data_IF_796601315197
#
_entry.id   IF_796601315197
#
_cell.length_a   1.000
_cell.length_b   1.000
_cell.length_c   1.000
_cell.angle_alpha   90.00
_cell.angle_beta   90.00
_cell.angle_gamma   90.00
#
_symmetry.space_group_name_H-M   'P 1'
#
loop_
_entity.id
_entity.type
_entity.pdbx_description
1 polymer ?
#
# COMPACT_ATOMS: atom_id res chain seq x y z
N UNK A 1 -0.35 20.77 -13.83
CA UNK A 1 -0.78 20.01 -14.92
C UNK A 1 -2.98 20.32 -15.30
N UNK A 2 -2.94 20.34 -16.55
CA UNK A 2 -4.09 20.52 -16.85
C UNK A 2 -5.66 19.42 -15.70
N UNK A 3 -6.34 20.21 -15.59
CA UNK A 3 -7.05 19.03 -15.10
C UNK A 3 -7.80 18.36 -16.21
N UNK A 4 -8.13 18.80 -17.35
CA UNK A 4 -8.26 17.52 -18.16
C UNK A 4 -7.61 16.06 -18.49
N UNK A 5 -6.23 16.42 -18.22
CA UNK A 5 -5.24 15.64 -18.32
C UNK A 5 -4.99 14.69 -16.31
N UNK A 6 -5.19 15.42 -15.79
CA UNK A 6 -5.99 14.43 -14.44
C UNK A 6 -6.71 13.42 -14.57
N UNK A 7 -7.91 14.40 -15.18
CA UNK A 7 -9.45 13.20 -15.43
C UNK A 7 -9.01 11.93 -16.45
N UNK A 8 -8.25 11.91 -17.56
CA UNK A 8 -8.21 11.06 -17.90
C UNK A 8 -7.12 9.95 -17.12
N UNK A 9 -6.34 10.24 -16.44
CA UNK A 9 -5.51 9.59 -15.70
C UNK A 9 -5.85 8.49 -14.42
N UNK A 10 -7.21 9.14 -14.52
CA UNK A 10 -7.84 8.32 -12.71
C UNK A 10 -7.69 6.98 -12.70
N UNK A 11 -7.90 6.82 -13.80
CA UNK A 11 -7.58 4.78 -13.57
C UNK A 11 -6.69 4.24 -13.49
N UNK A 12 -5.28 5.00 -13.73
CA UNK A 12 -4.33 4.95 -13.59
C UNK A 12 -4.13 4.84 -11.58
N UNK A 13 -3.89 6.04 -11.34
CA UNK A 13 -3.93 6.21 -10.41
C UNK A 13 -4.73 5.44 -9.16
N UNK A 14 -5.60 5.14 -9.53
CA UNK A 14 -6.76 4.42 -8.46
C UNK A 14 -5.65 3.04 -8.59
N UNK A 15 -5.08 2.73 -9.76
CA UNK A 15 -4.67 0.79 -9.87
C UNK A 15 -3.35 1.37 -8.98
N UNK A 16 -2.52 2.44 -9.38
CA UNK A 16 -1.22 2.93 -8.63
C UNK A 16 -1.03 2.92 -7.20
N UNK A 17 -2.33 3.77 -6.73
CA UNK A 17 -2.23 3.82 -5.50
C UNK A 17 -2.92 2.89 -4.71
N UNK A 18 -3.44 2.15 -5.05
CA UNK A 18 -3.62 0.29 -4.62
C UNK A 18 -2.86 -0.31 -4.36
N UNK A 19 -1.87 -0.69 -5.58
CA UNK A 19 0.00 -1.30 -5.64
C UNK A 19 -0.06 -0.38 -4.31
N UNK A 20 0.31 0.57 -4.56
CA UNK A 20 1.92 0.70 -3.48
C UNK A 20 1.09 0.83 -2.27
N UNK A 21 0.17 1.25 -1.89
CA UNK A 21 -0.81 0.65 -0.42
C UNK A 21 -0.44 -0.79 0.00
N UNK A 22 -0.37 -1.66 -1.41
CA UNK A 22 -0.05 -2.95 -0.66
C UNK A 22 1.03 -3.27 -0.55
N UNK A 23 1.83 -2.78 -1.19
CA UNK A 23 3.23 -2.97 -0.87
C UNK A 23 4.05 -2.68 -0.25
N UNK A 24 3.88 -0.79 0.01
CA UNK A 24 3.73 -0.61 1.59
C UNK A 24 3.35 -1.42 3.00
N UNK A 25 2.41 -1.47 2.53
CA UNK A 25 1.49 -2.48 3.75
C UNK A 25 2.54 -3.94 4.42
N UNK A 26 2.99 -4.60 2.92
CA UNK A 26 3.61 -5.39 3.49
C UNK A 26 4.76 -5.92 4.11
N UNK A 27 5.75 -4.31 3.32
CA UNK A 27 6.71 -4.00 4.14
C UNK A 27 6.31 -3.44 5.73
N UNK A 28 5.49 -2.29 5.60
CA UNK A 28 5.33 -2.02 7.29
C UNK A 28 5.52 -3.60 8.06
N UNK A 29 4.36 -4.58 7.82
CA UNK A 29 4.59 -5.22 8.58
C UNK A 29 5.50 -6.20 8.82
N UNK A 30 6.03 -6.59 7.55
CA UNK A 30 7.79 -6.83 8.18
C UNK A 30 8.40 -6.51 9.04
N UNK A 31 8.47 -4.56 8.95
CA UNK A 31 9.26 -4.23 10.29
C UNK A 31 8.68 -4.20 11.46
N UNK A 32 6.88 -4.01 11.43
CA UNK A 32 6.17 -4.27 12.90
C UNK A 32 6.40 -5.49 13.22
N UNK A 33 6.45 -6.89 12.83
CA UNK A 33 6.74 -8.08 13.17
C UNK A 33 8.04 -8.07 13.99
N UNK A 34 9.04 -7.18 13.18
CA UNK A 34 10.43 -7.22 13.69
C UNK A 34 10.59 -6.54 14.86
N UNK A 35 9.44 -5.43 14.90
CA UNK A 35 9.83 -4.44 15.96
C UNK A 35 8.98 -5.21 17.78
N UNK A 36 7.75 -6.36 16.94
CA UNK A 36 7.24 -6.83 18.19
C UNK A 36 8.66 -7.87 18.92
N UNK A 37 9.44 -8.57 18.21
CA UNK A 37 9.96 -9.58 18.75
C UNK A 37 11.13 -8.51 19.64
N UNK A 38 12.21 -7.39 18.98
CA UNK A 38 13.42 -6.86 18.97
C UNK A 38 12.90 -5.43 19.62
N UNK A 39 11.69 -5.19 19.86
CA UNK A 39 11.36 -4.28 20.55
C UNK A 39 12.28 -2.63 20.02
N UNK A 40 12.55 -2.87 19.13
CA UNK A 40 13.26 -1.74 18.14
C UNK A 40 12.83 -1.61 16.48
N UNK A 41 12.89 -0.41 16.33
CA UNK A 41 12.68 -0.12 14.30
C UNK A 41 13.91 0.24 13.95
N UNK A 42 14.02 -0.01 12.31
CA UNK A 42 15.53 0.03 11.52
C UNK A 42 14.85 2.02 11.37
N UNK A 43 16.15 2.59 11.65
CA UNK A 43 15.82 4.01 11.17
C UNK A 43 15.94 3.96 9.34
N UNK A 44 17.28 3.27 9.30
CA UNK A 44 17.44 3.07 7.63
C UNK A 44 15.76 2.45 7.02
N UNK A 45 14.97 1.66 7.07
CA UNK A 45 13.70 1.21 6.80
C UNK A 45 12.80 2.59 6.68
N UNK A 46 12.78 3.30 7.55
CA UNK A 46 11.67 4.42 8.06
C UNK A 46 12.34 5.82 7.40
N UNK A 47 13.70 5.61 7.16
CA UNK A 47 14.45 6.61 6.07
C UNK A 47 14.02 6.50 4.86
N UNK A 48 14.00 5.48 4.18
CA UNK A 48 14.03 5.36 2.88
C UNK A 48 12.25 5.41 2.64
N UNK A 49 11.34 4.49 3.10
CA UNK A 49 10.04 4.31 3.05
C UNK A 49 9.84 6.00 2.93
N UNK A 50 9.95 6.87 3.96
CA UNK A 50 9.43 7.91 3.55
C UNK A 50 10.48 9.08 2.65
N UNK A 51 11.52 9.18 3.11
CA UNK A 51 12.14 10.05 1.88
C UNK A 51 12.86 11.27 2.29
N UNK A 52 13.05 12.32 1.66
CA UNK A 52 13.46 13.73 1.82
C UNK A 52 13.15 14.29 0.99
N UNK A 53 12.55 15.40 1.38
CA UNK A 53 12.29 16.41 0.38
C UNK A 53 12.62 16.44 -1.14
N UNK A 54 13.93 16.02 -1.12
CA UNK A 54 14.46 16.11 -2.88
C UNK A 54 14.67 14.90 -3.06
N UNK A 55 14.42 13.93 -2.48
CA UNK A 55 14.28 12.49 -2.96
C UNK A 55 13.50 11.45 -1.74
N UNK A 56 12.10 11.69 -2.43
CA UNK A 56 10.72 11.08 -1.84
C UNK A 56 10.90 9.79 -1.91
N UNK A 57 10.62 9.02 -1.05
CA UNK A 57 9.95 7.74 -0.73
C UNK A 57 8.65 7.14 -0.70
N UNK A 58 9.08 6.11 -1.27
CA UNK A 58 8.01 5.72 -1.41
C UNK A 58 6.18 5.92 -1.03
N UNK A 59 6.44 5.83 0.53
CA UNK A 59 5.03 6.24 1.04
C UNK A 59 4.76 8.01 0.87
N UNK A 60 5.52 8.58 0.74
CA UNK A 60 5.38 10.30 0.08
C UNK A 60 5.04 10.23 -0.68
N UNK A 61 5.20 9.91 -2.03
CA UNK A 61 5.06 9.20 -3.67
C UNK A 61 3.17 9.12 -3.53
N UNK A 62 3.03 7.66 -2.43
CA UNK A 62 1.80 7.15 -2.35
C UNK A 62 0.64 8.57 -2.09
N UNK A 63 1.36 9.26 -1.18
CA UNK A 63 1.01 10.10 -0.03
C UNK A 63 0.60 11.26 -1.01
N UNK A 64 1.21 11.71 -2.21
CA UNK A 64 0.87 12.92 -3.02
C UNK A 64 -0.16 12.30 -4.11
N UNK A 65 -0.08 11.21 -4.56
CA UNK A 65 -0.92 10.85 -5.74
C UNK A 65 -2.39 10.57 -5.38
N UNK A 66 -2.24 10.34 -3.90
CA UNK A 66 -3.82 9.97 -3.14
C UNK A 66 -3.95 11.46 -3.25
N UNK A 67 -3.11 12.32 -2.29
CA UNK A 67 -4.05 13.90 -2.64
C UNK A 67 -3.91 14.71 -3.93
N UNK A 68 -3.37 13.99 -5.37
CA UNK A 68 -3.65 14.32 -6.32
C UNK A 68 -5.47 13.74 -6.90
N UNK A 69 -5.30 12.52 -6.69
CA UNK A 69 -6.55 11.81 -6.61
C UNK A 69 -8.13 12.27 -5.97
N UNK A 70 -7.45 12.37 -4.51
CA UNK A 70 -8.65 13.11 -4.10
C UNK A 70 -9.47 14.00 -4.43
N UNK A 71 -8.59 15.40 -4.96
CA UNK A 71 -8.89 16.56 -5.43
C UNK A 71 -10.03 16.59 -6.34
N UNK A 72 -9.72 15.33 -7.62
CA UNK A 72 -10.21 15.17 -8.36
C UNK A 72 -10.97 13.97 -9.12
N UNK A 73 -11.78 13.40 -8.03
CA UNK A 73 -12.43 12.64 -7.79
C UNK A 73 -13.51 12.42 -7.75
N UNK A 74 -14.55 12.13 -8.91
CA UNK A 74 -16.15 12.72 -8.92
C UNK A 74 -16.87 11.73 -8.43
N UNK A 75 -16.69 10.18 -8.43
CA UNK A 75 -17.38 8.75 -8.29
C UNK A 75 -17.61 8.91 -7.11
N UNK A 76 -16.45 9.15 -5.79
CA UNK A 76 -16.80 8.81 -4.56
C UNK A 76 -15.95 10.15 -3.80
N UNK A 77 -16.03 11.07 -3.66
CA UNK A 77 -15.16 12.02 -3.63
C UNK A 77 -14.91 11.80 -1.43
N UNK A 78 -16.23 11.51 -0.60
CA UNK A 78 -16.06 11.68 0.35
C UNK A 78 -14.89 10.30 1.07
N UNK A 79 -15.15 9.10 -0.07
CA UNK A 79 -14.35 8.06 0.15
C UNK A 79 -12.87 8.79 -0.11
N UNK A 80 -12.61 8.97 -1.12
CA UNK A 80 -11.51 9.45 -1.78
C UNK A 80 -10.45 10.39 -0.71
N UNK A 81 -11.48 11.64 -0.17
CA UNK A 81 -10.68 12.26 1.14
C UNK A 81 -10.60 11.32 1.95
N UNK A 82 -10.92 10.46 3.15
CA UNK A 82 -10.88 9.93 4.11
C UNK A 82 -9.89 8.72 3.56
N UNK A 83 -9.53 8.24 2.56
CA UNK A 83 -8.35 7.90 1.94
C UNK A 83 -7.18 8.60 1.72
N UNK A 84 -7.20 9.55 1.54
CA UNK A 84 -6.57 10.93 1.75
C UNK A 84 -5.94 10.87 2.94
N UNK A 85 -6.67 11.52 3.77
CA UNK A 85 -6.47 11.78 5.03
C UNK A 85 -5.52 10.47 5.96
N UNK A 86 -5.94 9.31 5.14
CA UNK A 86 -5.57 8.21 6.35
C UNK A 86 -4.16 8.19 5.80
N UNK A 87 -4.07 7.64 4.69
CA UNK A 87 -3.01 7.70 4.39
C UNK A 87 -1.32 8.90 4.57
N UNK A 88 -2.19 10.19 4.30
CA UNK A 88 -1.81 11.32 5.37
C UNK A 88 -1.56 11.45 6.33
N UNK A 89 -2.25 10.87 7.07
CA UNK A 89 -1.59 10.32 8.80
C UNK A 89 -0.48 9.43 8.91
N UNK A 90 -0.80 8.60 8.32
CA UNK A 90 0.43 6.95 7.98
C UNK A 90 1.76 7.41 7.91
N UNK A 91 1.61 8.70 6.86
CA UNK A 91 2.70 9.21 6.42
C UNK A 91 3.43 10.08 7.56
N UNK A 92 2.81 10.95 8.15
CA UNK A 92 2.95 11.46 9.30
C UNK A 92 3.56 10.72 10.66
N UNK A 93 2.88 9.57 10.81
CA UNK A 93 3.36 8.73 12.25
C UNK A 93 4.11 7.96 11.73
N UNK A 94 4.88 7.40 10.44
CA UNK A 94 6.21 7.17 10.16
C UNK A 94 7.04 8.14 10.03
N UNK A 95 6.80 9.17 9.79
CA UNK A 95 7.87 10.61 9.86
C UNK A 95 7.99 10.38 11.46
N UNK A 96 7.28 10.42 11.84
CA UNK A 96 8.13 10.14 13.66
C UNK A 96 8.89 8.88 14.25
N UNK A 97 8.05 8.11 13.29
CA UNK A 97 9.04 6.22 13.76
C UNK A 97 10.27 6.40 13.52
N UNK A 98 10.62 7.37 12.19
CA UNK A 98 11.76 7.52 11.70
C UNK A 98 12.44 8.76 12.59
N UNK A 99 12.15 9.50 13.02
CA UNK A 99 12.63 10.51 13.87
C UNK A 99 13.61 9.63 15.55
N UNK A 100 12.18 8.84 15.87
CA UNK A 100 12.18 8.14 17.16
C UNK A 100 13.42 7.17 17.29
N UNK A 101 13.27 6.11 16.13
CA UNK A 101 14.57 5.07 15.33
C UNK A 101 15.85 5.67 15.43
N UNK A 102 16.10 7.21 15.00
CA UNK A 102 17.27 7.79 14.78
C UNK A 102 17.55 8.34 16.19
N UNK A 103 16.98 8.87 17.03
CA UNK A 103 17.20 8.79 18.52
C UNK A 103 17.71 7.59 19.05
N UNK A 104 16.91 6.88 18.89
CA UNK A 104 17.03 5.32 19.65
C UNK A 104 18.60 4.78 19.50
N UNK A 105 18.77 4.80 17.90
CA UNK A 105 20.19 4.39 17.24
C UNK A 105 21.14 5.01 17.93
N UNK A 106 21.43 6.50 18.37
CA UNK A 106 21.96 7.16 18.18
C UNK A 106 22.33 7.27 19.65
N UNK A 107 21.10 7.49 20.67
CA UNK A 107 21.62 8.21 22.20
C UNK A 107 21.47 6.98 22.90
N UNK A 108 21.38 6.04 22.33
CA UNK A 108 20.59 4.17 23.56
C UNK A 108 22.69 3.96 23.71
N UNK A 109 22.99 3.64 23.07
CA UNK A 109 24.64 3.15 23.00
C UNK A 109 25.40 4.18 24.06
N UNK A 110 25.22 5.23 23.55
CA UNK A 110 25.92 6.52 24.48
C UNK A 110 25.47 6.44 26.01
N UNK A 111 24.24 6.58 26.35
CA UNK A 111 23.74 6.26 27.71
C UNK A 111 23.91 5.02 28.47
N UNK A 112 24.09 3.80 27.68
CA UNK A 112 24.50 3.11 28.19
C UNK A 112 25.95 2.94 28.67
N UNK A 113 26.79 2.78 27.54
CA UNK A 113 28.26 3.44 27.55
C UNK A 113 28.07 4.38 29.40
N UNK A 114 27.61 5.74 29.54
CA UNK A 114 28.24 6.59 30.41
C UNK A 114 27.12 5.78 31.80
N UNK A 115 26.53 4.65 31.94
CA UNK A 115 26.05 4.15 33.17
C UNK A 115 27.08 3.24 33.45
N UNK A 116 27.46 2.49 32.50
CA UNK A 116 28.82 1.52 32.65
C UNK A 116 29.73 1.91 33.31
N UNK A 117 29.83 3.48 33.46
CA UNK A 117 30.88 4.15 34.07
C UNK A 117 31.33 3.86 35.57
N UNK A 118 32.13 2.88 36.10
CA UNK A 118 32.25 3.15 37.37
C UNK A 118 32.30 4.54 38.78
N UNK A 119 32.82 5.38 37.81
CA UNK A 119 33.13 6.71 38.82
C UNK A 119 32.76 7.87 38.10
N UNK A 120 31.07 7.65 38.53
CA UNK A 120 30.65 8.98 38.27
C UNK A 120 30.06 9.44 39.67
N UNK A 121 29.85 11.17 39.81
CA UNK A 121 29.58 11.41 40.98
C UNK A 121 28.17 11.01 41.31
N UNK A 122 27.94 11.51 42.06
CA UNK A 122 26.48 10.71 42.26
C UNK A 122 25.21 11.70 41.56
N UNK A 123 25.20 13.24 41.84
CA UNK A 123 24.56 13.82 40.86
C UNK A 123 24.74 14.12 39.85
N UNK A 124 25.54 13.14 38.99
CA UNK A 124 25.45 13.13 37.33
C UNK A 124 24.91 11.97 37.39
N UNK A 125 24.89 11.21 38.11
CA UNK A 125 24.03 9.69 38.25
C UNK A 125 22.95 9.71 38.19
N UNK A 126 22.38 10.55 39.05
CA UNK A 126 21.10 11.26 39.39
C UNK A 126 20.44 11.46 38.43
N UNK A 127 21.11 12.76 37.24
CA UNK A 127 20.74 13.48 36.05
C UNK A 127 20.48 12.23 34.82
N UNK A 128 21.91 11.40 34.94
CA UNK A 128 21.86 10.69 33.70
C UNK A 128 20.67 9.76 33.74
N UNK A 129 20.47 9.22 35.04
CA UNK A 129 18.98 8.12 35.35
C UNK A 129 17.82 9.23 34.57
N UNK A 130 17.59 9.74 35.53
CA UNK A 130 16.50 10.98 34.69
C UNK A 130 16.67 11.20 33.28
N UNK A 131 17.65 11.63 32.77
CA UNK A 131 17.63 11.66 31.17
C UNK A 131 17.32 10.77 30.17
N UNK A 132 17.63 9.37 31.22
CA UNK A 132 17.48 8.16 30.38
C UNK A 132 15.74 7.98 30.31
N UNK A 133 15.18 8.60 30.75
CA UNK A 133 13.72 8.19 31.43
C UNK A 133 13.11 8.97 29.60
N UNK A 134 14.23 10.00 29.40
CA UNK A 134 13.42 9.98 28.10
C UNK A 134 13.62 9.54 26.74
N UNK A 135 14.44 8.45 26.74
CA UNK A 135 14.75 7.55 25.57
C UNK A 135 13.58 6.78 25.58
N UNK A 136 12.94 6.12 27.50
CA UNK A 136 12.09 5.16 27.39
C UNK A 136 10.74 6.07 27.01
N UNK A 137 10.63 6.94 27.33
CA UNK A 137 9.27 7.92 26.59
C UNK A 137 9.59 7.44 24.92
N UNK A 138 10.89 7.54 24.11
CA UNK A 138 10.73 7.49 22.72
C UNK A 138 10.31 6.13 22.63
N UNK A 139 11.04 5.20 23.46
CA UNK A 139 10.15 3.76 23.01
C UNK A 139 8.77 3.80 23.10
N UNK A 140 8.05 4.52 24.16
CA UNK A 140 6.68 4.17 24.03
C UNK A 140 6.11 5.14 23.28
N UNK A 141 6.70 6.21 22.67
CA UNK A 141 5.93 6.70 21.60
C UNK A 141 6.29 5.55 20.23
N UNK A 142 7.30 5.10 19.93
CA UNK A 142 7.12 4.20 18.75
C UNK A 142 5.99 3.05 18.75
N UNK A 143 5.76 2.18 19.99
CA UNK A 143 4.62 1.33 20.19
C UNK A 143 3.72 2.05 20.11
N UNK A 144 2.90 3.30 20.06
CA UNK A 144 1.75 4.61 20.02
C UNK A 144 1.67 4.35 18.47
N UNK A 145 3.13 5.27 17.88
CA UNK A 145 2.96 5.37 16.55
C UNK A 145 2.69 4.22 15.77
N UNK A 146 3.58 3.03 15.66
CA UNK A 146 3.21 1.42 15.22
C UNK A 146 0.92 1.29 15.45
N UNK A 147 1.04 1.33 16.71
CA UNK A 147 -0.51 1.07 17.24
C UNK A 147 -1.16 1.75 16.01
N UNK A 148 -1.16 3.23 15.77
CA UNK A 148 -1.82 4.06 15.11
C UNK A 148 -1.65 3.35 13.84
N UNK A 149 -0.37 3.11 13.18
CA UNK A 149 -0.39 2.84 11.85
C UNK A 149 -1.09 1.69 11.41
N UNK A 150 -1.09 0.58 12.00
CA UNK A 150 -2.10 -0.39 11.83
C UNK A 150 -3.35 -0.10 12.52
N UNK A 151 -3.91 0.87 12.82
CA UNK A 151 -5.19 1.29 13.25
C UNK A 151 -6.10 1.84 11.75
N UNK A 152 -4.69 2.46 11.31
CA UNK A 152 -5.48 3.67 9.83
C UNK A 152 -5.27 2.29 8.89
N UNK A 153 -4.11 1.36 8.69
CA UNK A 153 -4.11 0.44 7.52
C UNK A 153 -5.59 -0.76 7.59
N UNK A 154 -5.92 -0.57 8.96
CA UNK A 154 -7.39 -1.94 8.88
C UNK A 154 -8.26 -0.86 8.46
N UNK A 155 -8.42 0.57 8.95
CA UNK A 155 -9.33 1.53 8.25
C UNK A 155 -9.55 1.35 6.58
N UNK A 156 -8.32 1.58 6.21
CA UNK A 156 -7.84 2.07 4.95
C UNK A 156 -7.93 0.66 4.37
N UNK A 157 -8.11 -0.55 4.06
CA UNK A 157 -8.70 -1.59 3.70
C UNK A 157 -10.29 -1.66 3.63
N UNK A 158 -10.88 -1.00 4.58
CA UNK A 158 -12.65 -1.24 4.84
C UNK A 158 -12.62 0.09 3.53
N UNK A 159 -12.07 1.00 3.59
CA UNK A 159 -12.10 2.10 2.73
C UNK A 159 -12.17 1.65 1.42
N UNK A 160 -11.12 1.17 1.12
CA UNK A 160 -10.74 0.47 -0.17
C UNK A 160 -12.29 -1.02 -0.66
N UNK A 161 -12.72 -1.31 0.30
CA UNK A 161 -13.67 -2.15 0.39
C UNK A 161 -14.86 -1.33 -0.48
N UNK A 162 -15.21 0.03 0.02
CA UNK A 162 -16.23 0.99 -0.47
C UNK A 162 -15.61 1.85 -1.69
N UNK A 163 -14.72 2.11 -1.56
CA UNK A 163 -14.17 3.05 -2.67
C UNK A 163 -14.32 2.14 -4.19
N UNK A 164 -13.62 0.98 -4.31
CA UNK A 164 -13.28 0.17 -5.45
C UNK A 164 -14.13 -0.21 -6.76
N UNK A 165 -15.60 -0.17 -5.62
CA UNK A 165 -16.45 -0.55 -6.64
C UNK A 165 -17.55 0.48 -7.75
N UNK A 166 -17.10 1.64 -7.88
CA UNK A 166 -16.87 2.56 -8.71
C UNK A 166 -16.30 2.68 -9.51
N UNK A 167 -14.91 2.22 -9.24
CA UNK A 167 -13.90 1.79 -10.45
C UNK A 167 -14.25 0.33 -11.26
N UNK A 168 -15.75 -0.16 -10.64
CA UNK A 168 -15.35 -1.89 -11.24
C UNK A 168 -15.15 -2.15 -12.98
N UNK A 169 -14.99 -1.00 -13.55
CA UNK A 169 -14.49 -0.77 -15.15
C UNK A 169 -13.19 -0.83 -15.47
N UNK A 170 -12.41 -0.44 -14.78
CA UNK A 170 -11.35 0.25 -15.22
C UNK A 170 -10.22 -1.34 -15.28
N UNK A 171 -10.11 -1.23 -16.08
CA UNK A 171 -9.06 -2.45 -16.70
C UNK A 171 -7.91 -2.77 -15.95
N UNK A 172 -6.93 -1.86 -15.69
CA UNK A 172 -5.76 -1.92 -15.53
C UNK A 172 -6.33 -2.53 -13.97
N UNK A 173 -7.25 -1.76 -13.15
CA UNK A 173 -7.46 -2.36 -11.64
C UNK A 173 -7.13 -3.73 -12.15
N UNK A 174 -8.49 -4.01 -12.51
CA UNK A 174 -8.58 -5.54 -13.09
C UNK A 174 -7.21 -6.64 -12.91
N UNK A 175 -6.82 -5.95 -14.09
CA UNK A 175 -5.25 -6.70 -14.33
C UNK A 175 -4.48 -6.79 -13.13
N UNK A 176 -4.19 -5.72 -12.49
CA UNK A 176 -3.40 -5.61 -11.09
C UNK A 176 -4.11 -6.80 -10.05
N UNK A 177 -5.45 -6.93 -9.91
CA UNK A 177 -6.02 -8.05 -9.12
C UNK A 177 -5.54 -9.52 -9.97
N UNK A 178 -5.60 -9.49 -11.00
CA UNK A 178 -5.53 -11.14 -11.54
C UNK A 178 -3.79 -11.21 -11.46
N UNK A 179 -2.85 -10.32 -11.90
CA UNK A 179 -1.29 -10.52 -12.41
C UNK A 179 -0.81 -10.55 -10.25
N UNK A 180 -1.54 -9.46 -9.60
CA UNK A 180 -0.84 -9.62 -8.25
C UNK A 180 -1.87 -9.99 -7.47
N UNK A 181 -2.47 -11.22 -7.94
CA UNK A 181 -3.82 -11.54 -6.94
C UNK A 181 -2.93 -12.49 -5.28
N UNK A 182 -1.70 -12.50 -5.61
CA UNK A 182 -0.96 -13.33 -4.01
C UNK A 182 -0.39 -11.77 -3.25
N UNK A 183 -0.21 -10.74 -3.83
CA UNK A 183 0.04 -9.27 -2.72
C UNK A 183 -1.78 -9.12 -2.21
N UNK A 184 -2.76 -9.34 -3.06
CA UNK A 184 -3.82 -8.38 -2.39
C UNK A 184 -4.49 -9.33 -1.47
N UNK A 185 -4.12 -10.71 -1.50
CA UNK A 185 -4.81 -11.57 -0.66
C UNK A 185 -3.61 -11.49 0.72
N UNK A 186 -2.37 -11.49 0.67
CA UNK A 186 -1.73 -10.98 2.03
C UNK A 186 -2.26 -9.49 2.52
N UNK A 187 -2.23 -8.57 1.50
CA UNK A 187 -2.89 -7.34 2.31
C UNK A 187 -4.22 -7.59 2.89
N UNK A 188 -5.04 -8.03 2.09
CA UNK A 188 -6.68 -8.12 2.20
C UNK A 188 -7.13 -8.98 3.31
N UNK A 189 -6.20 -9.69 3.51
CA UNK A 189 -6.20 -11.08 4.72
C UNK A 189 -7.59 -10.78 5.48
N UNK A 190 -8.62 -11.37 5.87
CA UNK A 190 -9.36 -12.54 5.49
C UNK A 190 -10.21 -11.72 4.60
N UNK A 191 -10.34 -10.34 4.42
CA UNK A 191 -11.14 -9.80 3.40
C UNK A 191 -10.69 -9.81 2.30
N UNK A 192 -10.05 -10.63 1.33
CA UNK A 192 -9.52 -10.37 0.23
C UNK A 192 -11.08 -11.04 -0.91
N UNK A 193 -11.57 -12.03 0.08
CA UNK A 193 -13.11 -12.82 -1.24
C UNK A 193 -14.00 -11.19 -1.48
N UNK A 194 -14.13 -10.77 0.00
CA UNK A 194 -15.55 -9.61 0.11
C UNK A 194 -14.68 -8.28 -0.73
N UNK A 195 -13.92 -8.13 -0.73
CA UNK A 195 -13.08 -7.24 -2.03
C UNK A 195 -13.39 -7.60 -3.25
N UNK A 196 -13.10 -8.43 -3.92
CA UNK A 196 -13.61 -9.02 -5.33
C UNK A 196 -14.90 -9.23 -5.52
N UNK A 197 -15.67 -9.64 -4.66
CA UNK A 197 -16.75 -9.62 -4.58
C UNK A 197 -17.91 -8.36 -4.49
N UNK A 198 -17.20 -7.53 -3.77
CA UNK A 198 -17.86 -5.71 -3.78
C UNK A 198 -17.59 -5.20 -4.97
N UNK A 199 -16.51 -5.55 -5.97
CA UNK A 199 -15.95 -4.72 -6.62
C UNK A 199 -16.90 -5.31 -7.77
N UNK A 200 -16.98 -6.62 -7.98
CA UNK A 200 -17.22 -7.52 -9.58
C UNK A 200 -18.82 -8.17 -9.23
N UNK A 201 -19.42 -8.43 -7.98
CA UNK A 201 -21.02 -8.90 -8.19
C UNK A 201 -21.71 -8.58 -8.91
N UNK A 202 -22.85 -9.23 -9.65
CA UNK A 202 -22.88 -10.63 -9.11
C UNK A 202 -21.74 -11.75 -10.15
N UNK A 203 -20.90 -11.33 -10.98
CA UNK A 203 -20.40 -12.01 -11.85
C UNK A 203 -18.29 -11.68 -11.66
N UNK A 204 -17.76 -12.58 -10.60
CA UNK A 204 -16.54 -12.04 -10.59
C UNK A 204 -15.65 -12.72 -11.88
N UNK A 205 -16.13 -12.86 -12.94
CA UNK A 205 -15.43 -13.50 -14.01
C UNK A 205 -15.05 -12.02 -14.94
N UNK A 206 -16.18 -11.09 -14.60
CA UNK A 206 -16.06 -9.87 -15.25
C UNK A 206 -14.54 -9.08 -14.91
N UNK A 207 -13.84 -9.17 -13.93
CA UNK A 207 -12.54 -9.23 -13.60
C UNK A 207 -11.99 -10.20 -14.48
N UNK A 208 -11.64 -10.94 -14.35
CA UNK A 208 -10.65 -11.90 -15.64
C UNK A 208 -10.82 -11.33 -17.19
N UNK A 209 -12.09 -11.14 -17.47
CA UNK A 209 -12.19 -10.38 -18.85
C UNK A 209 -11.48 -8.79 -18.95
N UNK A 210 -11.95 -8.00 -17.91
CA UNK A 210 -11.57 -6.64 -18.29
C UNK A 210 -10.26 -7.21 -17.80
N UNK A 211 -9.17 -7.99 -17.20
CA UNK A 211 -7.92 -7.73 -16.89
C UNK A 211 -6.75 -8.39 -18.25
N UNK A 212 -7.59 -9.42 -19.14
CA UNK A 212 -7.16 -10.04 -20.69
C UNK A 212 -7.18 -9.02 -21.66
N UNK A 213 -8.35 -8.29 -21.49
CA UNK A 213 -8.82 -6.61 -22.47
C UNK A 213 -7.42 -5.69 -22.09
N UNK A 214 -7.08 -5.70 -20.44
CA UNK A 214 -5.75 -4.70 -20.56
C UNK A 214 -4.63 -5.46 -20.65
N UNK A 215 -4.47 -6.98 -20.74
CA UNK A 215 -2.95 -7.67 -21.00
C UNK A 215 -2.97 -7.17 -22.82
N UNK A 216 -3.99 -7.80 -23.47
CA UNK A 216 -4.06 -7.90 -24.78
C UNK A 216 -4.03 -6.38 -25.47
N UNK A 217 -4.46 -5.03 -24.84
CA UNK A 217 -4.04 -3.96 -25.51
C UNK A 217 -2.62 -3.52 -25.27
N UNK A 218 -1.87 -4.10 -24.08
CA UNK A 218 -0.53 -3.88 -23.81
C UNK A 218 0.63 -5.45 -24.48
N UNK A 219 -0.13 -6.01 -25.15
CA UNK A 219 1.29 -6.79 -26.20
C UNK A 219 1.14 -8.40 -25.49
N UNK A 220 0.27 -8.73 -23.82
CA UNK A 220 0.86 -9.98 -23.49
C UNK A 220 -0.20 -10.81 -23.55
N UNK A 221 0.04 -11.37 -24.72
CA UNK A 221 -1.22 -12.10 -25.09
C UNK A 221 -1.55 -13.35 -24.52
N UNK A 222 -0.13 -13.76 -24.20
CA UNK A 222 0.21 -15.49 -23.16
C UNK A 222 -1.35 -15.06 -21.69
N UNK A 223 -0.58 -14.24 -21.37
CA UNK A 223 -1.48 -13.76 -19.95
C UNK A 223 -3.08 -13.07 -20.63
N UNK A 224 -3.14 -12.60 -21.32
CA UNK A 224 -4.48 -12.43 -22.07
C UNK A 224 -5.24 -13.74 -22.21
N UNK A 225 -4.69 -14.73 -22.83
CA UNK A 225 -5.14 -15.94 -23.52
C UNK A 225 -5.51 -16.48 -21.50
N UNK A 226 -4.53 -16.23 -20.74
CA UNK A 226 -4.76 -17.35 -19.34
C UNK A 226 -6.10 -16.44 -18.70
N UNK A 227 -6.31 -14.98 -18.50
CA UNK A 227 -7.07 -14.49 -17.53
C UNK A 227 -8.33 -14.63 -18.26
N UNK A 228 -8.74 -14.92 -19.84
CA UNK A 228 -9.94 -15.23 -20.85
C UNK A 228 -10.48 -16.23 -19.85
N UNK A 229 -9.59 -17.63 -20.16
CA UNK A 229 -9.44 -19.08 -19.51
C UNK A 229 -9.97 -18.93 -18.31
N UNK A 230 -9.56 -18.24 -17.15
CA UNK A 230 -9.71 -18.26 -16.03
C UNK A 230 -11.35 -17.95 -15.72
N UNK A 231 -11.65 -16.76 -16.56
CA UNK A 231 -12.79 -15.98 -16.67
C UNK A 231 -14.13 -17.16 -17.35
N UNK A 232 -14.11 -17.67 -18.49
CA UNK A 232 -14.77 -18.71 -18.76
C UNK A 232 -14.40 -19.73 -18.29
N UNK A 233 -13.80 -20.43 -16.99
CA UNK A 233 -14.03 -21.78 -16.19
C UNK A 233 -15.37 -21.04 -14.86
N UNK A 234 -15.52 -19.93 -14.59
CA UNK A 234 -16.37 -19.37 -13.76
C UNK A 234 -17.69 -18.98 -14.61
N UNK A 235 -17.63 -18.26 -15.78
CA UNK A 235 -18.99 -17.66 -16.61
C UNK A 235 -18.39 -18.07 -18.43
N UNK A 236 -19.11 -20.19 -18.17
CA UNK A 236 -18.45 -20.27 -19.52
C UNK A 236 -19.31 -19.61 -20.92
N UNK A 237 -20.33 -19.06 -20.60
CA UNK A 237 -21.53 -17.75 -21.83
C UNK A 237 -21.51 -16.63 -22.06
N UNK A 238 -20.47 -15.79 -21.03
CA UNK A 238 -20.33 -14.79 -20.56
C UNK A 238 -20.16 -14.00 -21.89
N UNK A 239 -20.79 -13.51 -22.57
CA UNK A 239 -20.54 -12.56 -24.11
C UNK A 239 -19.36 -11.79 -24.28
N UNK A 240 -19.41 -11.44 -23.28
CA UNK A 240 -17.54 -10.06 -23.60
C UNK A 240 -16.37 -11.42 -23.15
N UNK A 241 -16.73 -12.33 -22.47
CA UNK A 241 -15.53 -13.21 -22.13
C UNK A 241 -14.96 -14.20 -23.52
N UNK A 242 -16.33 -14.84 -24.50
CA UNK A 242 -16.06 -15.30 -25.39
C UNK A 242 -15.72 -14.23 -26.94
N UNK A 243 -16.22 -13.14 -26.62
CA UNK A 243 -15.39 -11.70 -27.68
C UNK A 243 -14.19 -11.57 -27.60
N UNK A 244 -13.37 -11.50 -26.48
CA UNK A 244 -12.16 -11.49 -26.00
C UNK A 244 -11.43 -12.93 -26.21
N UNK A 245 -11.79 -13.89 -25.64
CA UNK A 245 -11.28 -14.66 -26.15
C UNK A 245 -11.04 -15.08 -27.73
N UNK A 246 -11.61 -14.51 -28.91
CA UNK A 246 -12.14 -14.33 -30.04
C UNK A 246 -10.95 -13.23 -30.49
N UNK A 247 -10.99 -12.41 -29.72
CA UNK A 247 -9.93 -11.23 -30.03
C UNK A 247 -8.43 -11.75 -29.67
N UNK A 248 -7.99 -12.52 -28.63
CA UNK A 248 -7.10 -12.82 -28.34
C UNK A 248 -6.08 -13.90 -29.05
N UNK A 249 -7.42 -14.74 -29.53
CA UNK A 249 -7.12 -15.97 -30.71
C UNK A 249 -6.71 -15.63 -32.02
N UNK A 250 -7.33 -14.48 -32.28
CA UNK A 250 -6.90 -13.46 -33.99
C UNK A 250 -5.51 -13.14 -33.82
N UNK A 251 -5.02 -12.30 -32.44
CA UNK A 251 -3.76 -11.61 -32.45
C UNK A 251 -2.84 -12.79 -31.87
N UNK A 252 -2.77 -14.18 -31.31
CA UNK A 252 -1.83 -14.70 -31.26
C UNK A 252 -1.26 -15.24 -32.56
N UNK A 253 -2.69 -15.74 -33.70
CA UNK A 253 -1.91 -16.59 -34.88
C UNK A 253 -1.52 -14.53 -35.55
N UNK A 254 -1.36 -14.59 -35.26
CA UNK A 254 -0.86 -12.99 -36.19
C UNK A 254 0.51 -12.72 -36.17
N UNK A 255 0.80 -13.30 -35.01
CA UNK A 255 1.87 -13.23 -34.39
C UNK A 255 3.13 -14.27 -34.50
N UNK A 256 2.30 -15.45 -35.07
CA UNK A 256 2.92 -17.01 -35.38
C UNK A 256 3.19 -16.84 -36.63
N UNK A 257 2.17 -16.30 -37.90
CA UNK A 257 2.64 -16.03 -38.99
C UNK A 257 3.42 -15.55 -39.78
#
# INVERSE_FOLDING_TARGET
MSKKWINKKIPEFVRDILRDFCLISCELEKEFNFFEQEKRVHFSFFQELVGEEMSKGPLWRLKDMVHILSKNEKKAPLLAQLIDWSLGYIFHESMKLKEDAYQQNRYRPWFEEIQAQKELPPQIKLTVKELYQVLKQTSESIEREIKRIKFLQFHLRNLFLLYLPHHRDNELLARFFFAQSELVKRVFKPSHHKLLEAIYQPDIAQMYFLAAKSLRKGGWLEEAQKAVEEGLKISPQHKVGLQEAKNVAIELRRLKS
#
